data_IF_248854579965
#
_entry.id   IF_248854579965
#
_cell.length_a   1.000
_cell.length_b   1.000
_cell.length_c   1.000
_cell.angle_alpha   90.00
_cell.angle_beta   90.00
_cell.angle_gamma   90.00
#
_symmetry.space_group_name_H-M   'P 1'
#
loop_
_entity.id
_entity.type
_entity.pdbx_description
1 polymer ?
#
# COMPACT_ATOMS: atom_id res chain seq x y z
N UNK A 1 10.99 8.10 -11.39
CA UNK A 1 9.89 8.09 -10.85
C UNK A 1 9.28 9.92 -11.50
N UNK A 2 10.30 10.42 -12.65
CA UNK A 2 9.97 11.83 -12.18
C UNK A 2 9.64 13.54 -11.24
N UNK A 3 10.12 12.93 -10.51
CA UNK A 3 10.28 13.84 -9.38
C UNK A 3 11.93 14.01 -9.22
N UNK A 4 12.05 15.64 -8.92
CA UNK A 4 13.14 15.85 -8.66
C UNK A 4 13.49 16.08 -7.48
N UNK A 5 14.77 15.65 -6.42
CA UNK A 5 14.94 15.82 -5.42
C UNK A 5 16.13 16.21 -5.15
N UNK A 6 16.38 17.57 -4.35
CA UNK A 6 17.19 18.90 -4.37
C UNK A 6 17.92 18.58 -2.68
N UNK A 7 17.37 18.20 -2.09
CA UNK A 7 17.87 18.06 -0.54
C UNK A 7 18.97 16.96 -0.24
N UNK A 8 20.22 17.03 -0.65
CA UNK A 8 20.97 15.92 -0.64
C UNK A 8 22.09 16.65 0.14
N UNK A 9 23.14 15.28 0.54
CA UNK A 9 24.56 15.62 1.31
C UNK A 9 24.98 14.32 1.35
N UNK A 10 26.54 14.56 1.02
CA UNK A 10 27.27 14.04 1.03
C UNK A 10 27.27 13.07 1.98
N UNK A 11 27.13 11.22 1.87
CA UNK A 11 27.87 10.49 3.46
C UNK A 11 28.63 10.21 3.38
N UNK A 12 29.91 9.86 4.01
CA UNK A 12 30.57 8.89 4.00
C UNK A 12 31.19 7.60 4.81
N UNK A 13 30.13 7.42 6.10
CA UNK A 13 29.39 6.21 6.46
C UNK A 13 27.76 6.44 6.46
N UNK A 14 27.93 5.12 5.87
CA UNK A 14 25.90 5.07 5.73
C UNK A 14 25.81 4.45 7.29
N UNK A 15 26.03 3.66 7.94
CA UNK A 15 25.42 3.39 9.11
C UNK A 15 25.30 4.34 9.93
N UNK A 16 26.88 5.35 9.93
CA UNK A 16 26.99 5.78 11.15
C UNK A 16 26.14 7.06 11.02
N UNK A 17 26.04 7.68 9.66
CA UNK A 17 24.73 8.83 9.58
C UNK A 17 23.00 8.28 9.55
N UNK A 18 23.10 7.13 9.31
CA UNK A 18 21.21 6.57 9.53
C UNK A 18 20.60 6.25 10.77
N UNK A 19 22.36 6.01 11.97
CA UNK A 19 21.32 5.94 13.40
C UNK A 19 20.86 7.50 13.70
N UNK A 20 21.84 7.93 13.80
CA UNK A 20 21.51 9.63 13.75
C UNK A 20 20.55 10.37 12.66
N UNK A 21 20.59 9.95 11.65
CA UNK A 21 19.31 10.63 11.22
C UNK A 21 17.89 9.84 11.03
N UNK A 22 17.57 8.84 11.55
CA UNK A 22 16.50 8.28 11.34
C UNK A 22 15.85 9.41 12.63
N UNK A 23 16.45 10.05 13.63
CA UNK A 23 15.85 11.11 14.47
C UNK A 23 14.82 11.90 13.57
N UNK A 24 15.71 12.35 12.45
CA UNK A 24 14.88 13.71 11.78
C UNK A 24 13.60 13.57 11.08
N UNK A 25 12.63 11.98 11.45
CA UNK A 25 11.44 11.68 10.97
C UNK A 25 11.39 11.97 9.92
N UNK A 26 12.42 11.99 8.60
CA UNK A 26 12.10 12.34 7.07
C UNK A 26 12.43 10.77 6.40
N UNK A 27 12.02 10.81 5.42
CA UNK A 27 12.05 9.54 4.59
C UNK A 27 13.08 9.71 4.12
N UNK A 28 14.30 8.91 3.92
CA UNK A 28 15.87 8.90 3.64
C UNK A 28 15.69 8.17 2.29
N UNK A 29 16.88 8.22 1.17
CA UNK A 29 17.29 7.59 0.31
C UNK A 29 18.64 7.84 0.24
N UNK A 30 19.36 6.39 0.88
CA UNK A 30 21.02 6.48 0.72
C UNK A 30 21.04 5.55 -1.35
N UNK A 31 22.11 6.95 -1.65
CA UNK A 31 22.34 6.63 -3.20
C UNK A 31 24.02 6.47 -3.20
N UNK A 32 24.40 5.38 -3.95
CA UNK A 32 25.52 5.03 -4.30
C UNK A 32 25.72 6.22 -5.51
N UNK A 33 26.32 6.96 -6.13
CA UNK A 33 26.67 7.44 -7.09
C UNK A 33 28.12 6.84 -7.73
N UNK A 34 27.68 6.63 -8.80
CA UNK A 34 28.38 6.35 -10.37
C UNK A 34 28.96 6.64 -11.25
N UNK A 35 30.40 7.10 -11.76
CA UNK A 35 30.86 7.78 -12.76
C UNK A 35 30.20 7.27 -14.12
N UNK A 36 29.46 8.13 -15.10
CA UNK A 36 29.10 7.49 -16.77
C UNK A 36 30.60 7.25 -17.10
N UNK A 37 31.22 8.03 -17.30
CA UNK A 37 32.64 8.01 -18.05
C UNK A 37 33.79 7.95 -16.94
N UNK A 38 35.01 7.21 -17.24
CA UNK A 38 36.15 6.82 -16.78
C UNK A 38 36.77 6.84 -15.67
N UNK A 39 35.81 7.35 -14.68
CA UNK A 39 36.42 7.75 -13.05
C UNK A 39 36.10 6.64 -12.69
N UNK A 40 36.14 5.82 -11.53
CA UNK A 40 36.03 5.25 -10.71
C UNK A 40 35.73 5.81 -9.31
N UNK A 41 35.29 7.00 -9.88
CA UNK A 41 34.85 7.81 -8.58
C UNK A 41 33.16 7.33 -7.90
N UNK A 42 33.33 6.82 -7.13
CA UNK A 42 32.51 6.14 -6.16
C UNK A 42 32.18 7.06 -5.10
N UNK A 43 31.17 7.45 -4.63
CA UNK A 43 30.48 8.38 -3.46
C UNK A 43 28.98 8.31 -2.96
N UNK A 44 28.79 7.82 -1.69
CA UNK A 44 27.17 8.18 -1.45
C UNK A 44 26.83 9.49 -0.95
N UNK A 45 25.74 9.43 -1.64
CA UNK A 45 24.43 10.69 -0.97
C UNK A 45 23.77 10.57 -0.04
N UNK A 46 23.10 11.15 0.84
CA UNK A 46 21.65 10.88 0.98
C UNK A 46 20.50 12.01 0.40
N UNK A 47 19.45 11.65 0.04
CA UNK A 47 18.59 12.58 -0.30
C UNK A 47 17.16 12.06 0.38
N UNK A 48 16.45 13.83 0.79
CA UNK A 48 15.49 13.22 1.58
C UNK A 48 14.09 13.54 0.55
N UNK A 49 13.33 12.55 0.89
CA UNK A 49 12.04 12.48 -0.05
C UNK A 49 11.31 13.43 1.04
N UNK A 50 10.17 14.67 0.82
CA UNK A 50 10.11 15.40 2.00
C UNK A 50 8.50 15.63 1.07
N UNK A 51 8.48 15.16 0.21
CA UNK A 51 6.92 15.58 -0.50
C UNK A 51 6.34 14.37 -1.38
N UNK A 52 5.43 14.19 -1.52
CA UNK A 52 5.08 13.10 -2.73
C UNK A 52 4.50 11.69 -1.77
N UNK A 53 4.77 11.09 -2.45
CA UNK A 53 4.72 9.85 -2.03
C UNK A 53 5.94 8.57 -2.41
N UNK A 54 5.98 7.64 -1.45
CA UNK A 54 7.11 6.54 -1.25
C UNK A 54 6.69 6.23 -2.88
N UNK A 55 5.83 5.63 -3.21
CA UNK A 55 5.69 5.55 -4.49
C UNK A 55 6.62 4.41 -5.16
N UNK A 56 7.40 4.18 -6.06
CA UNK A 56 7.96 3.27 -6.60
C UNK A 56 9.61 3.84 -6.45
N UNK A 57 9.60 3.91 -5.35
CA UNK A 57 10.84 4.50 -4.40
C UNK A 57 11.36 2.82 -3.56
N UNK A 58 12.22 2.27 -4.07
CA UNK A 58 12.67 0.65 -3.99
C UNK A 58 14.24 1.09 -3.87
N UNK A 59 15.10 0.25 -3.56
CA UNK A 59 16.29 -0.83 -3.21
C UNK A 59 16.52 -1.06 -5.10
N UNK A 60 17.55 -0.81 -5.48
CA UNK A 60 18.04 -0.87 -6.53
C UNK A 60 17.64 -0.09 -7.72
N UNK A 61 16.85 1.00 -7.41
CA UNK A 61 15.73 1.74 -8.75
C UNK A 61 17.35 2.65 -8.68
N UNK A 62 17.85 2.98 -10.04
CA UNK A 62 18.33 4.44 -10.61
C UNK A 62 17.47 5.70 -10.91
N UNK A 63 18.50 6.56 -11.08
CA UNK A 63 18.09 7.96 -11.20
C UNK A 63 19.45 8.80 -11.56
N UNK A 64 18.70 9.89 -11.78
CA UNK A 64 20.44 10.69 -12.49
C UNK A 64 20.80 11.65 -10.91
N UNK A 65 22.01 12.20 -11.08
CA UNK A 65 22.71 13.23 -10.24
C UNK A 65 23.31 13.91 -10.84
N UNK A 66 22.99 15.21 -10.23
CA UNK A 66 23.44 16.25 -10.74
C UNK A 66 24.17 16.60 -9.93
N UNK A 67 25.69 16.99 -10.07
CA UNK A 67 26.28 18.33 -9.24
C UNK A 67 26.35 19.85 -9.27
N UNK A 68 26.27 20.57 -8.75
CA UNK A 68 26.90 21.93 -8.80
C UNK A 68 27.52 22.26 -9.95
N UNK A 69 28.24 21.69 -10.18
CA UNK A 69 29.07 21.74 -11.98
C UNK A 69 28.17 21.50 -12.73
N UNK A 70 27.05 21.05 -12.94
CA UNK A 70 26.03 20.54 -13.92
C UNK A 70 26.65 19.00 -14.08
N UNK A 71 27.51 18.33 -14.02
CA UNK A 71 27.85 17.28 -14.49
C UNK A 71 26.92 16.11 -14.04
N UNK A 72 26.34 15.00 -14.40
CA UNK A 72 25.63 14.07 -14.28
C UNK A 72 26.30 12.69 -14.60
N UNK A 73 25.39 12.05 -13.17
CA UNK A 73 25.99 11.06 -12.61
C UNK A 73 24.58 10.00 -12.49
N UNK A 74 25.14 8.40 -12.73
CA UNK A 74 24.41 7.64 -12.43
C UNK A 74 23.95 7.39 -11.05
N UNK A 75 22.73 7.23 -10.38
CA UNK A 75 22.57 7.42 -9.10
C UNK A 75 21.74 5.92 -8.68
N UNK A 76 22.09 4.82 -7.87
CA UNK A 76 21.48 4.06 -7.59
C UNK A 76 21.23 3.77 -6.12
N UNK A 77 19.86 3.63 -5.75
CA UNK A 77 19.23 3.70 -4.34
C UNK A 77 19.75 2.11 -3.39
N UNK A 78 20.61 2.34 -2.62
CA UNK A 78 21.04 1.14 -1.94
C UNK A 78 20.81 0.82 -0.74
N UNK A 79 20.19 1.84 0.22
CA UNK A 79 19.33 1.93 1.27
C UNK A 79 18.63 3.11 1.29
N UNK A 80 17.93 2.67 2.66
CA UNK A 80 15.99 3.76 2.28
C UNK A 80 15.96 3.61 3.80
N UNK A 81 15.68 4.29 4.45
CA UNK A 81 14.75 4.76 6.21
C UNK A 81 13.70 5.20 5.99
N UNK A 82 12.94 4.23 6.06
CA UNK A 82 11.03 4.53 5.93
C UNK A 82 10.65 5.28 7.33
N UNK A 83 10.43 6.71 6.21
CA UNK A 83 9.39 7.33 7.34
C UNK A 83 8.12 7.73 6.67
N UNK A 84 6.72 8.19 7.09
CA UNK A 84 5.96 9.13 6.64
C UNK A 84 6.27 9.84 5.43
N UNK A 85 6.16 9.98 4.84
CA UNK A 85 6.07 11.13 3.51
C UNK A 85 5.31 11.97 3.61
N UNK A 86 3.51 11.58 3.96
CA UNK A 86 2.73 12.37 3.87
C UNK A 86 1.33 11.20 4.86
N UNK A 87 0.44 12.25 5.29
CA UNK A 87 -0.20 11.88 5.97
C UNK A 87 -1.28 10.76 5.20
N UNK A 88 -1.36 10.56 3.90
CA UNK A 88 -2.13 9.19 3.83
C UNK A 88 -1.68 8.02 3.95
N UNK A 89 0.24 8.42 3.20
CA UNK A 89 0.80 7.37 3.96
C UNK A 89 0.50 6.19 5.13
N UNK A 90 0.63 7.13 6.00
CA UNK A 90 0.49 6.82 7.28
C UNK A 90 -0.92 6.04 7.88
N UNK A 91 -1.88 6.41 7.02
CA UNK A 91 -3.25 6.10 7.10
C UNK A 91 -3.19 4.49 6.42
N UNK A 92 -2.44 3.79 5.49
CA UNK A 92 -2.15 2.94 5.22
C UNK A 92 -1.48 1.78 5.62
N UNK A 93 -0.66 1.99 6.66
CA UNK A 93 0.10 1.46 7.82
C UNK A 93 -0.81 0.59 8.12
N UNK A 94 -1.96 0.79 8.92
CA UNK A 94 -2.79 -0.62 9.52
C UNK A 94 -3.53 -1.33 8.74
N UNK A 95 -4.45 -0.85 7.53
CA UNK A 95 -4.25 -2.25 6.63
C UNK A 95 -3.31 -2.69 6.15
N UNK A 96 -2.24 -2.34 5.93
CA UNK A 96 -0.72 -3.59 5.31
C UNK A 96 -0.72 -4.14 6.75
N UNK A 97 -0.60 -3.68 8.18
CA UNK A 97 -0.82 -4.55 9.27
C UNK A 97 -1.79 -5.59 9.51
N UNK A 98 -3.15 -5.09 9.25
CA UNK A 98 -4.70 -6.24 8.97
C UNK A 98 -4.07 -7.46 7.76
N UNK A 99 -3.80 -7.21 7.19
CA UNK A 99 -3.69 -8.01 6.09
C UNK A 99 -2.42 -9.01 6.48
N UNK A 100 -0.95 -8.35 7.34
CA UNK A 100 -0.41 -9.46 7.93
C UNK A 100 -1.26 -10.43 8.93
N UNK A 101 -1.76 -9.99 9.76
CA UNK A 101 -2.67 -10.46 10.69
C UNK A 101 -3.41 -11.70 10.05
N UNK A 102 -4.52 -11.66 9.06
CA UNK A 102 -5.38 -12.34 7.80
C UNK A 102 -4.28 -13.21 7.17
N UNK A 103 -3.42 -12.79 7.07
CA UNK A 103 -2.39 -14.50 6.63
C UNK A 103 -1.92 -15.12 7.06
N UNK A 104 -1.71 -14.43 8.44
CA UNK A 104 -0.90 -15.41 9.62
C UNK A 104 -2.22 -15.77 9.92
N UNK A 105 -3.27 -15.96 10.34
CA UNK A 105 -5.05 -16.62 10.30
C UNK A 105 -4.96 -17.78 9.90
N UNK A 106 -4.77 -17.16 8.58
CA UNK A 106 -5.02 -18.09 7.13
C UNK A 106 -3.78 -18.91 7.42
N UNK A 107 -2.56 -18.52 7.08
CA UNK A 107 -1.88 -19.73 7.68
C UNK A 107 -1.46 -20.88 8.80
N UNK A 108 -2.09 -20.11 10.07
CA UNK A 108 -2.48 -21.15 10.80
C UNK A 108 -3.38 -21.89 10.61
N UNK A 109 -4.46 -21.49 9.81
CA UNK A 109 -5.61 -22.52 9.25
C UNK A 109 -5.45 -23.47 8.46
N UNK A 110 -4.79 -22.98 7.45
CA UNK A 110 -4.36 -23.91 6.67
C UNK A 110 -2.98 -25.19 6.72
N UNK A 111 -2.00 -24.92 7.91
CA UNK A 111 -1.51 -25.98 8.56
C UNK A 111 -2.36 -26.63 9.88
N UNK A 112 -2.66 -26.50 10.22
CA UNK A 112 -3.57 -26.80 11.38
C UNK A 112 -4.04 -28.26 11.04
N UNK A 113 -4.90 -28.37 10.00
CA UNK A 113 -5.53 -29.32 9.09
C UNK A 113 -4.82 -30.33 8.18
N UNK A 114 -3.36 -29.76 8.09
CA UNK A 114 -2.40 -30.27 7.24
C UNK A 114 -1.97 -31.72 7.87
N UNK A 115 -1.52 -30.74 9.58
CA UNK A 115 -0.78 -31.70 10.46
C UNK A 115 -1.92 -32.77 11.15
N UNK A 116 -3.00 -32.61 10.99
CA UNK A 116 -4.20 -33.56 11.55
C UNK A 116 -4.72 -34.53 10.45
N UNK A 117 -4.10 -33.97 9.09
CA UNK A 117 -4.64 -35.36 8.03
C UNK A 117 -3.61 -36.25 7.51
N UNK A 118 -2.40 -35.59 7.89
CA UNK A 118 -1.23 -36.30 7.39
C UNK A 118 -1.30 -37.49 8.78
N UNK A 119 -1.76 -37.42 10.29
CA UNK A 119 -1.60 -38.31 11.34
C UNK A 119 -3.11 -39.49 11.15
N UNK A 120 -4.17 -38.75 10.16
CA UNK A 120 -5.09 -39.45 9.36
C UNK A 120 -5.12 -40.78 8.85
N UNK A 121 -4.26 -40.27 7.98
CA UNK A 121 -3.99 -41.09 6.57
C UNK A 121 -3.48 -42.01 6.65
N UNK A 122 -2.62 -42.16 7.76
CA UNK A 122 -1.41 -43.09 8.17
C UNK A 122 -2.37 -44.55 8.99
N UNK A 123 -3.50 -44.27 9.09
CA UNK A 123 -4.20 -45.49 9.75
C UNK A 123 -5.15 -46.04 8.73
N UNK A 124 -5.44 -47.32 9.14
CA UNK A 124 -5.88 -48.57 7.69
C UNK A 124 -7.50 -48.42 7.90
N UNK A 125 -8.15 -47.68 7.53
CA UNK A 125 -10.11 -47.89 7.58
C UNK A 125 -10.79 -46.74 6.91
N UNK A 126 -10.61 -46.71 5.44
CA UNK A 126 -10.89 -45.40 4.91
C UNK A 126 -12.85 -45.25 4.98
N UNK A 127 -13.59 -46.26 5.42
CA UNK A 127 -14.96 -45.74 5.10
C UNK A 127 -15.54 -44.60 5.94
N UNK A 128 -14.63 -44.74 7.54
CA UNK A 128 -15.14 -43.46 8.21
C UNK A 128 -14.79 -42.10 7.96
N UNK A 129 -13.75 -41.92 7.43
CA UNK A 129 -13.03 -40.77 6.82
C UNK A 129 -13.90 -39.83 6.08
N UNK A 130 -14.82 -40.38 4.93
CA UNK A 130 -15.59 -39.86 3.96
C UNK A 130 -16.79 -39.30 5.09
N UNK A 131 -17.22 -40.32 5.88
CA UNK A 131 -18.67 -40.04 6.60
C UNK A 131 -18.39 -39.05 7.58
N UNK A 132 -17.32 -38.72 8.37
CA UNK A 132 -16.86 -37.96 9.61
C UNK A 132 -16.78 -36.86 8.76
N UNK A 133 -15.93 -36.94 7.37
CA UNK A 133 -15.88 -35.66 6.59
C UNK A 133 -17.02 -34.86 5.93
N UNK A 134 -18.03 -35.47 5.80
CA UNK A 134 -20.00 -35.13 5.02
C UNK A 134 -20.28 -34.53 6.17
N UNK A 135 -20.54 -35.32 7.53
CA UNK A 135 -20.92 -35.05 8.43
C UNK A 135 -20.31 -33.42 9.33
N UNK A 136 -18.87 -33.59 9.44
CA UNK A 136 -17.93 -32.56 9.64
C UNK A 136 -18.62 -31.23 8.81
N UNK A 137 -18.32 -31.51 7.59
CA UNK A 137 -18.48 -30.49 6.62
C UNK A 137 -20.34 -29.71 6.19
N UNK A 138 -21.39 -31.03 6.88
CA UNK A 138 -22.93 -30.82 7.03
C UNK A 138 -22.96 -30.02 8.28
N UNK A 139 -22.66 -30.00 8.92
CA UNK A 139 -22.57 -29.36 10.48
C UNK A 139 -21.52 -27.90 10.53
N UNK A 140 -20.58 -28.27 9.82
CA UNK A 140 -19.84 -26.69 9.39
C UNK A 140 -20.65 -25.64 7.99
N UNK A 141 -21.29 -26.07 7.45
CA UNK A 141 -22.14 -25.64 6.57
C UNK A 141 -23.70 -24.84 7.40
N UNK A 142 -23.89 -26.12 8.02
CA UNK A 142 -25.46 -25.35 9.11
C UNK A 142 -24.93 -24.23 10.19
N UNK A 143 -23.65 -24.40 10.63
CA UNK A 143 -22.87 -23.66 11.83
C UNK A 143 -22.89 -21.60 11.02
N UNK A 144 -22.51 -22.25 9.61
CA UNK A 144 -22.22 -21.17 9.01
C UNK A 144 -23.64 -20.42 8.05
N UNK A 145 -24.45 -21.15 8.39
CA UNK A 145 -25.94 -20.89 7.81
C UNK A 145 -26.68 -20.27 8.69
N UNK A 146 -27.09 -20.81 10.08
CA UNK A 146 -27.44 -19.95 11.23
C UNK A 146 -26.17 -18.73 11.58
N UNK A 147 -25.50 -18.23 11.71
CA UNK A 147 -24.45 -17.42 11.85
C UNK A 147 -24.82 -16.36 10.99
N UNK A 148 -24.98 -16.82 9.65
CA UNK A 148 -25.57 -15.72 8.68
C UNK A 148 -27.00 -15.72 8.86
N UNK A 149 -27.81 -16.29 9.33
CA UNK A 149 -29.11 -16.01 9.50
C UNK A 149 -29.23 -15.02 9.99
N UNK A 150 -28.39 -15.65 11.57
CA UNK A 150 -28.37 -14.47 12.93
C UNK A 150 -28.01 -13.06 12.32
N UNK A 151 -26.53 -13.11 11.32
CA UNK A 151 -26.25 -11.55 11.01
C UNK A 151 -27.41 -11.01 10.51
N UNK A 152 -28.00 -11.39 9.56
CA UNK A 152 -28.97 -10.93 8.78
C UNK A 152 -30.69 -10.74 9.34
N UNK A 153 -30.63 -11.54 10.56
CA UNK A 153 -31.80 -11.25 11.61
C UNK A 153 -32.01 -9.71 12.41
N UNK A 154 -30.14 -10.04 12.73
CA UNK A 154 -29.83 -8.54 13.31
C UNK A 154 -29.85 -7.69 13.14
N UNK A 155 -29.40 -7.44 11.60
CA UNK A 155 -29.55 -6.42 10.25
C UNK A 155 -30.44 -5.87 10.25
N UNK A 156 -31.70 -6.92 10.17
CA UNK A 156 -33.28 -6.36 9.88
C UNK A 156 -33.59 -5.66 11.00
N UNK A 157 -33.76 -5.43 12.25
CA UNK A 157 -33.77 -5.02 13.57
C UNK A 157 -33.14 -3.29 13.71
N UNK A 158 -32.64 -3.02 13.03
CA UNK A 158 -31.59 -1.94 13.36
C UNK A 158 -31.70 -1.35 12.13
N UNK A 159 -31.71 -0.04 12.43
CA UNK A 159 -32.12 1.60 11.29
C UNK A 159 -31.03 0.97 10.46
N UNK A 160 -30.86 1.70 9.37
CA UNK A 160 -29.41 1.74 8.23
C UNK A 160 -28.27 2.56 8.71
N UNK A 161 -29.30 3.89 9.74
CA UNK A 161 -28.37 4.73 10.37
C UNK A 161 -27.48 4.40 10.59
N UNK A 162 -27.99 3.70 12.14
CA UNK A 162 -26.62 3.26 13.36
C UNK A 162 -25.89 2.28 12.90
N UNK A 163 -26.42 1.49 11.59
CA UNK A 163 -25.18 0.76 10.52
C UNK A 163 -24.37 1.79 10.16
N UNK A 164 -24.64 2.76 9.52
CA UNK A 164 -23.35 3.64 9.21
C UNK A 164 -22.96 4.17 10.27
N UNK A 165 -23.45 4.59 11.38
CA UNK A 165 -22.95 5.21 12.21
C UNK A 165 -22.03 4.05 13.00
N UNK A 166 -22.04 3.09 13.02
CA UNK A 166 -21.10 1.87 13.82
C UNK A 166 -19.83 1.59 12.96
N UNK A 167 -20.12 1.49 11.42
CA UNK A 167 -19.56 1.33 10.57
C UNK A 167 -18.31 2.41 10.40
N UNK A 168 -18.93 3.80 10.70
CA UNK A 168 -18.08 4.78 10.67
C UNK A 168 -16.80 4.84 11.67
N UNK A 169 -17.17 4.49 13.24
CA UNK A 169 -16.65 4.81 14.37
C UNK A 169 -15.75 3.62 14.43
N UNK A 170 -16.26 2.33 13.61
CA UNK A 170 -14.79 1.01 13.42
C UNK A 170 -14.02 1.77 13.03
N UNK A 171 -14.36 1.95 11.54
CA UNK A 171 -13.82 2.76 10.81
C UNK A 171 -12.12 4.00 11.21
N UNK A 172 -13.12 4.63 11.95
CA UNK A 172 -12.22 6.01 12.89
C UNK A 172 -11.58 5.22 14.04
N UNK A 173 -11.75 4.53 14.38
CA UNK A 173 -11.04 4.24 15.57
C UNK A 173 -9.35 3.40 14.85
N UNK A 174 -9.76 2.25 13.62
CA UNK A 174 -8.78 1.60 13.26
C UNK A 174 -8.11 2.62 12.16
N UNK A 175 -8.07 3.67 11.60
CA UNK A 175 -7.81 5.01 11.09
C UNK A 175 -6.78 6.61 11.76
N UNK A 176 -7.32 6.97 12.82
CA UNK A 176 -7.17 7.72 13.74
C UNK A 176 -5.80 7.60 13.54
N UNK A 177 -5.46 6.38 14.37
CA UNK A 177 -4.14 6.25 15.51
C UNK A 177 -3.17 6.38 14.20
N UNK A 178 -3.25 5.82 13.40
CA UNK A 178 -2.33 5.93 11.89
C UNK A 178 -2.47 7.59 11.64
N UNK A 179 -3.03 8.25 11.74
CA UNK A 179 -3.50 9.42 11.28
C UNK A 179 -2.41 10.07 12.09
N UNK A 180 -2.98 10.00 13.30
CA UNK A 180 -2.47 11.00 14.56
C UNK A 180 -0.92 10.64 14.58
N UNK A 181 0.08 9.31 14.59
CA UNK A 181 1.43 9.32 14.32
C UNK A 181 1.68 9.70 13.09
N UNK A 182 0.99 9.78 11.93
CA UNK A 182 1.53 10.72 10.60
C UNK A 182 1.52 12.12 10.73
N UNK A 183 0.51 12.67 10.98
CA UNK A 183 0.62 14.57 11.77
C UNK A 183 1.97 14.56 12.43
N UNK A 184 1.66 13.85 13.65
CA UNK A 184 2.97 13.83 14.83
C UNK A 184 4.74 14.09 14.05
N UNK A 185 4.77 12.81 13.15
CA UNK A 185 5.99 12.44 12.63
C UNK A 185 6.35 13.48 11.68
N UNK A 186 5.20 14.45 10.69
CA UNK A 186 5.53 15.08 9.66
C UNK A 186 5.81 16.74 10.66
N UNK A 187 4.83 17.08 11.66
CA UNK A 187 5.37 18.06 12.15
C UNK A 187 6.72 17.72 12.74
N UNK A 188 7.40 16.95 13.52
CA UNK A 188 8.37 16.65 14.08
C UNK A 188 9.80 16.36 13.21
N UNK A 189 9.41 16.73 11.63
CA UNK A 189 10.97 16.82 10.60
C UNK A 189 12.00 17.67 11.08
N UNK A 190 12.98 17.28 11.03
CA UNK A 190 13.86 18.55 11.68
C UNK A 190 15.25 17.83 10.34
N UNK A 191 15.95 19.37 10.15
CA UNK A 191 16.63 19.05 8.82
C UNK A 191 17.99 19.35 9.79
N UNK A 192 18.26 19.81 11.14
CA UNK A 192 19.52 19.63 11.70
C UNK A 192 19.99 18.43 12.26
N UNK A 193 19.07 17.37 12.48
CA UNK A 193 19.25 15.94 12.73
C UNK A 193 20.36 15.38 11.50
N UNK A 194 19.94 15.88 10.02
CA UNK A 194 20.71 15.66 9.04
C UNK A 194 21.78 16.35 8.62
N UNK A 195 21.95 17.21 9.14
CA UNK A 195 23.15 18.02 9.14
C UNK A 195 24.02 17.57 10.30
N UNK A 196 23.52 17.31 11.29
CA UNK A 196 24.64 16.67 12.48
C UNK A 196 24.97 15.70 12.42
N UNK A 197 24.18 14.50 11.38
CA UNK A 197 24.74 13.38 10.96
C UNK A 197 25.59 13.63 9.85
N UNK A 198 25.70 14.46 9.16
CA UNK A 198 26.81 14.67 8.14
C UNK A 198 27.99 15.43 8.37
N UNK A 199 28.22 15.85 9.92
CA UNK A 199 29.05 16.24 11.08
C UNK A 199 29.64 17.67 11.00
N UNK A 200 27.85 18.42 10.71
CA UNK A 200 27.70 19.99 11.33
C UNK A 200 27.23 19.72 12.61
N UNK A 201 28.18 21.21 12.83
CA UNK A 201 27.81 21.67 14.45
C UNK A 201 26.92 22.81 14.33
N UNK A 202 25.23 22.23 14.34
CA UNK A 202 24.34 22.98 13.80
C UNK A 202 23.38 23.13 15.56
N UNK A 203 22.91 24.35 16.41
CA UNK A 203 22.51 24.04 17.61
C UNK A 203 20.84 24.11 17.53
N UNK A 204 20.36 24.46 16.72
CA UNK A 204 19.13 24.96 16.03
C UNK A 204 17.98 23.99 15.83
N UNK A 205 17.08 23.97 15.81
CA UNK A 205 16.21 23.04 15.09
C UNK A 205 15.64 23.78 14.28
N UNK A 206 15.80 23.07 12.87
CA UNK A 206 15.36 23.42 11.89
C UNK A 206 14.69 22.66 11.38
N UNK A 207 13.13 22.69 11.63
CA UNK A 207 11.57 22.02 11.18
C UNK A 207 11.18 22.32 10.13
N UNK A 208 11.32 21.08 8.81
CA UNK A 208 10.88 21.35 7.53
C UNK A 208 8.98 21.31 7.65
N UNK A 209 8.53 22.46 7.22
CA UNK A 209 7.31 22.91 7.23
C UNK A 209 6.86 22.10 5.73
N UNK A 210 5.55 21.78 5.15
CA UNK A 210 5.38 21.24 4.08
C UNK A 210 5.41 22.24 2.67
N UNK A 211 5.73 23.42 2.43
CA UNK A 211 5.59 24.03 1.39
C UNK A 211 7.38 23.69 1.13
N UNK A 212 8.25 24.22 2.28
CA UNK A 212 9.97 23.83 2.07
C UNK A 212 9.74 22.42 1.80
N UNK A 213 8.96 21.51 2.54
CA UNK A 213 9.06 19.71 2.01
C UNK A 213 8.56 20.01 0.15
N UNK A 214 7.88 20.36 -0.35
CA UNK A 214 7.53 20.80 -1.65
C UNK A 214 8.67 21.49 -2.54
N UNK A 215 9.40 22.42 -2.12
CA UNK A 215 11.18 22.91 -2.76
C UNK A 215 11.60 21.63 -3.20
N UNK A 216 11.84 20.98 -2.12
CA UNK A 216 13.01 20.07 -1.83
C UNK A 216 12.21 18.82 -2.82
N UNK A 217 11.08 18.51 -2.40
CA UNK A 217 10.62 17.41 -3.51
C UNK A 217 9.44 17.89 -4.16
N UNK A 218 10.13 17.67 -6.04
CA UNK A 218 9.08 18.42 -6.58
C UNK A 218 8.92 17.55 -7.74
N UNK A 219 7.59 17.94 -8.89
CA UNK A 219 7.95 17.23 -9.86
C UNK A 219 7.91 18.37 -11.03
N UNK A 220 8.98 18.25 -11.87
CA UNK A 220 9.48 19.38 -12.85
C UNK A 220 8.03 19.34 -13.88
N UNK A 221 7.87 20.70 -14.50
CA UNK A 221 7.15 20.98 -15.58
C UNK A 221 7.93 19.97 -16.63
N UNK A 222 6.64 19.61 -17.76
CA UNK A 222 6.95 19.29 -19.11
C UNK A 222 7.69 20.21 -19.76
N UNK A 223 8.26 20.07 -20.47
CA UNK A 223 9.04 20.89 -21.93
C UNK A 223 7.90 21.39 -22.42
N UNK A 224 7.92 23.13 -21.90
CA UNK A 224 7.27 24.25 -23.26
C UNK A 224 6.91 23.37 -24.67
N UNK A 225 5.29 23.27 -25.08
CA UNK A 225 5.01 22.60 -26.25
C UNK A 225 4.61 20.93 -26.18
N UNK A 226 5.12 20.55 -25.23
CA UNK A 226 4.69 19.04 -24.59
C UNK A 226 3.59 18.69 -23.68
N UNK A 227 2.85 17.88 -24.72
CA UNK A 227 1.34 17.44 -24.54
C UNK A 227 1.47 16.21 -23.77
N UNK A 228 0.79 15.88 -23.01
CA UNK A 228 0.22 14.51 -22.46
C UNK A 228 -0.58 13.82 -23.05
N UNK A 229 -0.59 13.22 -23.48
CA UNK A 229 -1.56 12.20 -24.39
C UNK A 229 -2.44 11.67 -23.37
N UNK A 230 -3.51 11.88 -23.55
CA UNK A 230 -4.56 10.74 -22.39
C UNK A 230 -4.92 9.53 -22.97
N UNK A 231 -4.53 9.43 -23.89
CA UNK A 231 -5.20 8.27 -25.23
C UNK A 231 -3.93 7.26 -25.19
N UNK A 232 -3.84 6.67 -24.76
CA UNK A 232 -2.96 5.43 -24.32
C UNK A 232 -2.68 4.64 -26.25
N UNK A 233 -2.32 5.00 -26.73
CA UNK A 233 -2.21 4.78 -28.44
C UNK A 233 -1.77 3.41 -28.42
N UNK A 234 -1.36 2.29 -27.70
CA UNK A 234 -0.76 0.71 -27.07
C UNK A 234 -2.05 0.18 -27.59
N UNK A 235 -3.30 1.13 -27.35
CA UNK A 235 -4.16 0.25 -27.17
C UNK A 235 -5.18 0.33 -28.94
N UNK A 236 -4.43 1.20 -29.65
CA UNK A 236 -4.63 1.07 -30.86
C UNK A 236 -3.88 0.07 -31.57
N UNK A 237 -2.30 0.24 -31.30
CA UNK A 237 -1.48 -0.78 -32.06
C UNK A 237 -1.90 -2.37 -31.25
N UNK A 238 -2.29 -2.28 -29.91
CA UNK A 238 -2.89 -3.83 -29.36
C UNK A 238 -3.99 -4.47 -30.41
N UNK A 239 -5.26 -3.63 -30.88
CA UNK A 239 -6.06 -3.69 -31.98
C UNK A 239 -5.41 -4.44 -33.29
N UNK A 240 -4.34 -3.31 -34.00
CA UNK A 240 -3.89 -3.92 -34.81
C UNK A 240 -3.06 -5.05 -35.14
N UNK A 241 -2.91 -5.44 -33.98
CA UNK A 241 -1.68 -6.60 -33.41
C UNK A 241 -2.90 -7.99 -33.00
N UNK A 242 -4.32 -7.53 -33.68
CA UNK A 242 -5.26 -8.69 -33.69
C UNK A 242 -6.05 -9.05 -32.15
N UNK A 243 -5.17 -8.69 -30.84
CA UNK A 243 -5.53 -8.88 -29.83
C UNK A 243 -6.30 -8.12 -29.19
N UNK A 244 -7.70 -8.69 -28.51
CA UNK A 244 -9.42 -7.87 -28.71
C UNK A 244 -8.84 -7.47 -26.88
N UNK A 245 -9.00 -6.18 -26.52
CA UNK A 245 -8.94 -5.37 -25.31
C UNK A 245 -9.74 -6.43 -23.95
N UNK A 246 -8.83 -6.95 -22.63
CA UNK A 246 -9.81 -7.22 -21.88
C UNK A 246 -10.86 -6.53 -21.37
N UNK A 247 -10.87 -5.14 -21.68
CA UNK A 247 -12.02 -3.90 -21.18
C UNK A 247 -13.44 -4.75 -21.79
N UNK A 248 -13.43 -5.42 -23.17
CA UNK A 248 -14.37 -5.55 -23.44
C UNK A 248 -15.04 -7.05 -23.18
N UNK A 249 -14.14 -8.21 -22.77
CA UNK A 249 -14.81 -8.99 -21.33
C UNK A 249 -15.53 -8.41 -20.07
N UNK A 250 -14.86 -7.13 -19.72
CA UNK A 250 -15.66 -6.84 -18.32
C UNK A 250 -16.71 -5.92 -18.44
N UNK A 251 -17.22 -5.64 -19.67
CA UNK A 251 -18.29 -5.50 -20.04
C UNK A 251 -19.63 -6.57 -20.37
N UNK A 252 -19.17 -7.52 -20.38
CA UNK A 252 -20.05 -8.60 -20.38
C UNK A 252 -19.72 -9.41 -19.28
N UNK A 253 -19.05 -9.11 -17.97
CA UNK A 253 -19.10 -9.85 -17.16
C UNK A 253 -20.08 -9.20 -16.36
N UNK A 254 -19.81 -7.57 -16.04
CA UNK A 254 -20.91 -7.09 -15.45
C UNK A 254 -22.17 -6.80 -16.37
N UNK A 255 -22.85 -7.28 -17.34
CA UNK A 255 -23.47 -7.36 -17.86
C UNK A 255 -24.46 -8.92 -17.04
N UNK A 256 -23.42 -9.73 -17.40
CA UNK A 256 -23.46 -10.85 -16.49
C UNK A 256 -24.19 -11.24 -15.24
N UNK A 257 -22.87 -10.57 -14.66
CA UNK A 257 -23.61 -9.98 -12.71
C UNK A 257 -24.99 -9.28 -12.76
N UNK A 258 -25.33 -8.33 -13.78
CA UNK A 258 -26.66 -7.14 -13.77
C UNK A 258 -27.81 -8.81 -13.94
N UNK A 259 -27.54 -9.46 -15.37
CA UNK A 259 -28.48 -10.36 -15.20
C UNK A 259 -29.04 -11.49 -14.19
N UNK A 260 -27.75 -11.75 -13.51
CA UNK A 260 -27.33 -12.60 -12.29
C UNK A 260 -28.46 -12.20 -11.06
N UNK A 261 -27.62 -10.89 -10.59
CA UNK A 261 -28.59 -10.35 -9.86
C UNK A 261 -30.15 -10.03 -10.21
N UNK A 262 -30.21 -9.50 -11.40
CA UNK A 262 -31.87 -9.63 -11.50
C UNK A 262 -32.59 -10.74 -11.88
N UNK A 263 -31.84 -11.64 -12.35
CA UNK A 263 -32.48 -13.10 -11.96
C UNK A 263 -33.01 -13.93 -10.74
N UNK A 264 -31.45 -13.43 -9.61
CA UNK A 264 -32.06 -13.44 -8.19
C UNK A 264 -33.32 -12.84 -7.57
N UNK A 265 -33.31 -11.15 -8.01
CA UNK A 265 -34.87 -10.43 -7.51
C UNK A 265 -36.08 -11.52 -8.07
N UNK A 266 -35.85 -12.01 -8.97
CA UNK A 266 -37.06 -12.77 -9.94
C UNK A 266 -37.39 -13.99 -9.02
N UNK A 267 -35.83 -14.89 -8.75
CA UNK A 267 -36.24 -15.74 -7.89
C UNK A 267 -36.97 -15.74 -6.71
N UNK A 268 -36.30 -14.61 -5.66
CA UNK A 268 -36.60 -14.23 -4.33
C UNK A 268 -37.38 -12.87 -4.68
N UNK A 269 -38.64 -12.65 -4.75
CA UNK A 269 -39.32 -11.21 -4.74
C UNK A 269 -39.09 -11.13 -3.35
N UNK A 270 -38.70 -10.38 -3.10
CA UNK A 270 -38.91 -9.18 -2.06
C UNK A 270 -40.26 -9.09 -2.03
N UNK A 271 -40.84 -9.85 -1.31
CA UNK A 271 -42.22 -9.31 -1.13
C UNK A 271 -43.20 -7.46 -0.57
N UNK A 272 -43.39 -7.20 -1.55
CA UNK A 272 -43.79 -5.79 -1.58
C UNK A 272 -44.90 -6.00 0.10
N UNK A 273 -44.84 -5.32 1.02
CA UNK A 273 -45.75 -4.86 2.04
C UNK A 273 -46.43 -4.25 1.72
N UNK A 274 -47.89 -4.48 0.81
CA UNK A 274 -48.65 -3.87 0.87
C UNK A 274 -49.88 -3.57 2.04
N UNK A 275 -50.07 -2.59 2.78
CA UNK A 275 -51.12 -2.21 3.25
C UNK A 275 -51.83 -3.57 4.37
N UNK A 276 -52.08 -2.82 5.72
CA UNK A 276 -53.71 -2.50 6.13
C UNK A 276 -53.30 -1.87 7.55
N UNK A 277 -53.02 -0.54 8.04
CA UNK A 277 -53.92 -0.01 9.39
C UNK A 277 -53.49 1.29 9.46
#
# INVERSE_FOLDING_TARGET
DGRQITFTMKVQDRQAHKRIAEKSYMYLLYLEITGRQEKDIKFEIVASVTSGAAGRLRIGKRGVFFTIDGREWDAEIVDIAENPISIWESVKAPFQQFKGFIRKQIDKFTKAPQAKLEKGLAAPGASGAARDLLLGGGIAIAALGSSFAYITKALSQVKPTHILVALAGITAVVLLPGIIIGIVKIRKRDMSVLLEAAGWAVNVHMRLNAALGRLFTRVPYLPKGTRKERRDVVAQFVKEIGHTPLRSKKLSIVVLIILLIALVQKIFPLKPSLTNL
#
